data_IF_059664794684
#
_entry.id   IF_059664794684
#
_cell.length_a   1.000
_cell.length_b   1.000
_cell.length_c   1.000
_cell.angle_alpha   90.00
_cell.angle_beta   90.00
_cell.angle_gamma   90.00
#
_symmetry.space_group_name_H-M   'P 1'
#
loop_
_entity.id
_entity.type
_entity.pdbx_description
1 polymer ?
#
# COMPACT_ATOMS: atom_id res chain seq x y z
N UNK A 1 -26.44 11.59 7.50
CA UNK A 1 -25.56 11.59 6.24
C UNK A 1 -24.21 10.73 6.41
N UNK A 2 -23.26 10.28 5.61
CA UNK A 2 -22.99 9.14 5.57
C UNK A 2 -21.84 10.01 6.34
N UNK A 3 -20.70 9.57 6.72
CA UNK A 3 -19.29 10.40 7.66
C UNK A 3 -18.43 9.52 7.03
N UNK A 4 -17.75 10.29 6.53
CA UNK A 4 -16.08 9.85 6.31
C UNK A 4 -14.76 9.85 7.14
N UNK A 5 -14.26 8.87 7.09
CA UNK A 5 -13.28 9.14 7.96
C UNK A 5 -11.70 8.88 6.78
N UNK A 6 -10.60 9.04 6.44
CA UNK A 6 -9.26 8.81 6.22
C UNK A 6 -8.08 8.98 7.37
N UNK A 7 -7.84 7.71 7.14
CA UNK A 7 -6.60 7.10 8.10
C UNK A 7 -5.38 6.53 7.11
N UNK A 8 -3.96 7.38 7.47
CA UNK A 8 -3.13 7.22 7.22
C UNK A 8 -1.49 6.42 7.56
N UNK A 9 -1.32 5.25 7.22
CA UNK A 9 -0.04 4.81 7.86
C UNK A 9 1.06 5.03 6.44
N UNK A 10 1.99 6.00 7.48
CA UNK A 10 3.21 6.38 6.91
C UNK A 10 4.19 5.34 6.71
N UNK A 11 4.90 5.50 5.39
CA UNK A 11 6.20 4.43 4.54
C UNK A 11 6.96 4.11 5.64
N UNK A 12 7.34 5.01 7.00
CA UNK A 12 7.47 4.24 8.38
C UNK A 12 7.07 3.14 8.76
N UNK A 13 6.06 2.56 8.84
CA UNK A 13 5.05 1.24 9.39
C UNK A 13 5.14 0.26 8.93
N UNK A 14 6.10 0.36 7.49
CA UNK A 14 6.06 -0.60 5.96
C UNK A 14 6.82 -1.85 6.74
N UNK A 15 6.66 -3.26 6.72
CA UNK A 15 6.98 -4.03 6.95
C UNK A 15 7.52 -5.37 5.29
N UNK A 16 8.27 -5.28 5.10
CA UNK A 16 8.92 -6.20 3.85
C UNK A 16 8.85 -7.48 3.92
N UNK A 17 8.11 -8.36 3.01
CA UNK A 17 7.72 -10.06 3.11
C UNK A 17 8.82 -10.73 3.03
N UNK A 18 9.96 -10.18 1.72
CA UNK A 18 11.33 -11.02 1.78
C UNK A 18 12.03 -10.34 1.76
N UNK A 19 12.94 -9.88 2.94
CA UNK A 19 13.89 -8.68 2.82
C UNK A 19 14.76 -9.42 1.34
N UNK A 20 15.04 -10.74 1.84
CA UNK A 20 15.98 -11.15 1.05
C UNK A 20 16.39 -11.26 -0.56
N UNK A 21 14.96 -10.25 -0.65
CA UNK A 21 14.75 -10.07 -2.23
C UNK A 21 15.19 -8.64 -2.76
N UNK A 22 15.45 -7.82 -1.08
CA UNK A 22 15.82 -6.29 -1.87
C UNK A 22 17.23 -5.94 -1.60
N UNK A 23 17.62 -4.99 -2.18
CA UNK A 23 19.07 -4.94 -1.98
C UNK A 23 19.35 -4.24 -0.91
N UNK A 24 18.52 -2.85 -0.50
CA UNK A 24 18.53 -2.01 0.42
C UNK A 24 16.77 -1.59 0.69
N UNK A 25 16.76 -0.98 2.11
CA UNK A 25 15.88 -0.77 2.76
C UNK A 25 16.48 0.33 3.68
N UNK A 26 16.03 1.65 3.44
CA UNK A 26 16.17 3.00 3.72
C UNK A 26 14.67 4.14 4.47
N UNK A 27 14.81 3.92 5.55
CA UNK A 27 13.75 4.75 6.20
C UNK A 27 14.59 6.50 5.93
N UNK A 28 13.48 7.37 5.75
CA UNK A 28 14.14 9.00 5.09
C UNK A 28 12.86 9.42 6.56
N UNK A 29 13.45 10.72 6.40
CA UNK A 29 12.22 11.46 7.32
C UNK A 29 11.05 11.32 6.52
N UNK A 30 10.62 11.76 5.25
CA UNK A 30 9.57 11.74 4.29
C UNK A 30 9.03 10.19 3.99
N UNK A 31 9.38 9.28 4.18
CA UNK A 31 9.52 7.74 3.00
C UNK A 31 10.86 7.06 3.44
N UNK A 32 10.07 5.97 3.30
CA UNK A 32 11.13 4.45 3.17
C UNK A 32 11.46 4.57 1.33
N UNK A 33 12.30 4.37 1.16
CA UNK A 33 13.46 4.01 0.34
C UNK A 33 13.61 2.49 0.32
N UNK A 34 13.01 1.66 -0.41
CA UNK A 34 13.44 0.07 -0.96
C UNK A 34 14.04 0.26 -2.19
N UNK A 35 15.56 -0.17 -2.67
CA UNK A 35 15.74 -0.64 -3.47
C UNK A 35 15.40 -2.00 -4.14
N UNK A 36 15.59 -3.02 -5.16
CA UNK A 36 15.30 -3.95 -5.10
C UNK A 36 16.72 -5.00 -5.88
N UNK A 37 16.26 -5.76 -5.83
CA UNK A 37 17.44 -6.69 -6.53
C UNK A 37 16.87 -7.30 -7.88
N UNK A 38 17.67 -7.42 -8.82
CA UNK A 38 17.72 -7.47 -10.06
C UNK A 38 16.42 -8.47 -10.46
N UNK A 39 15.20 -7.98 -11.43
CA UNK A 39 14.06 -9.00 -11.70
C UNK A 39 13.40 -10.36 -10.41
N UNK A 40 13.41 -9.57 -9.42
CA UNK A 40 12.58 -10.02 -7.93
C UNK A 40 11.11 -9.36 -7.53
N UNK A 41 10.63 -9.79 -7.12
CA UNK A 41 9.48 -9.18 -6.10
C UNK A 41 9.57 -9.47 -4.50
N UNK A 42 8.70 -8.01 -4.00
CA UNK A 42 8.51 -8.86 -2.51
C UNK A 42 6.85 -7.66 -2.11
N UNK A 43 6.44 -7.87 -1.00
CA UNK A 43 5.52 -6.98 -0.33
C UNK A 43 5.50 -5.95 0.23
N UNK A 44 5.02 -5.11 1.12
CA UNK A 44 5.11 -4.20 1.94
C UNK A 44 3.72 -4.06 2.27
N UNK A 45 3.66 -4.96 4.17
CA UNK A 45 2.52 -4.30 4.91
C UNK A 45 2.72 -3.35 5.59
N UNK A 46 1.56 -2.73 5.09
CA UNK A 46 1.20 -1.60 6.20
C UNK A 46 0.02 -1.88 7.28
N UNK A 47 0.29 -2.04 8.33
CA UNK A 47 -0.99 -1.94 9.43
C UNK A 47 -1.82 -1.00 9.35
N UNK A 48 -3.05 -0.36 9.46
CA UNK A 48 -3.56 0.69 9.98
C UNK A 48 -4.54 0.25 11.04
N UNK A 49 -4.12 0.87 11.94
CA UNK A 49 -5.32 0.86 12.87
C UNK A 49 -6.23 1.80 12.40
N UNK A 50 -7.49 1.14 12.55
CA UNK A 50 -8.64 1.48 11.96
C UNK A 50 -9.85 1.05 13.41
N UNK A 51 -10.54 2.07 13.73
CA UNK A 51 -12.01 1.80 13.83
C UNK A 51 -12.87 0.36 13.56
N UNK A 52 -13.52 -0.19 13.99
CA UNK A 52 -14.45 -1.10 13.30
C UNK A 52 -15.89 -0.61 13.38
N UNK A 53 -15.98 0.27 14.63
CA UNK A 53 -17.12 0.82 14.58
C UNK A 53 -16.97 1.86 15.53
N UNK A 54 -18.18 3.20 15.03
CA UNK A 54 -18.07 3.86 16.35
C UNK A 54 -19.30 4.57 16.62
N UNK A 55 -19.78 4.60 17.67
CA UNK A 55 -21.07 5.24 17.81
C UNK A 55 -22.13 4.17 17.13
N UNK A 56 -21.88 2.98 17.17
CA UNK A 56 -22.59 1.53 16.92
C UNK A 56 -22.83 1.76 15.05
N UNK A 57 -22.14 2.14 14.47
CA UNK A 57 -21.95 2.37 13.18
C UNK A 57 -20.72 1.36 12.56
N UNK A 58 -21.13 0.64 11.21
CA UNK A 58 -20.05 -0.36 10.62
C UNK A 58 -19.67 0.38 9.68
N UNK A 59 -18.37 0.39 9.44
CA UNK A 59 -17.60 1.35 8.41
C UNK A 59 -17.84 0.54 7.14
N UNK A 60 -17.51 1.27 6.08
CA UNK A 60 -17.11 0.22 4.99
C UNK A 60 -16.07 0.90 4.12
N UNK A 61 -15.00 0.13 3.81
CA UNK A 61 -14.03 0.75 3.03
C UNK A 61 -14.63 0.93 2.06
N UNK A 62 -13.94 1.90 1.33
CA UNK A 62 -14.58 2.95 0.23
C UNK A 62 -13.35 2.98 -0.97
N UNK A 63 -11.94 3.58 -0.44
CA UNK A 63 -11.30 3.64 -1.19
C UNK A 63 -9.88 3.27 -0.53
N UNK A 64 -8.63 3.05 -1.12
CA UNK A 64 -7.42 2.89 -0.38
C UNK A 64 -6.52 4.31 -1.73
N UNK A 65 -5.65 4.52 -0.82
CA UNK A 65 -4.28 5.58 -1.17
C UNK A 65 -2.99 5.34 -1.13
N UNK A 66 -2.32 5.63 -2.10
CA UNK A 66 -1.00 5.26 -2.44
C UNK A 66 -0.35 6.51 -2.65
N UNK A 67 0.99 6.75 -1.74
CA UNK A 67 1.61 7.56 -2.26
C UNK A 67 3.17 7.11 -1.89
N UNK A 68 3.56 7.37 -3.27
CA UNK A 68 5.21 7.11 -3.55
C UNK A 68 5.76 7.50 -4.95
N UNK A 69 7.34 7.51 -4.89
CA UNK A 69 7.51 7.91 -5.95
C UNK A 69 8.56 6.46 -6.14
N UNK A 70 8.69 6.01 -7.75
CA UNK A 70 9.63 5.08 -8.17
C UNK A 70 10.37 5.61 -9.46
N UNK A 71 11.58 4.60 -9.37
CA UNK A 71 12.33 5.00 -10.93
C UNK A 71 11.96 3.54 -11.70
N UNK A 72 12.65 3.59 -13.12
CA UNK A 72 11.75 3.25 -14.78
C UNK A 72 12.00 1.53 -14.14
N UNK A 73 12.94 0.92 -13.10
CA UNK A 73 12.92 -0.42 -12.78
C UNK A 73 12.29 -0.74 -11.60
N UNK A 74 11.77 0.32 -10.77
CA UNK A 74 11.11 -0.09 -9.55
C UNK A 74 9.14 0.22 -9.81
N UNK A 75 8.49 -1.07 -9.36
CA UNK A 75 7.15 -0.95 -10.14
C UNK A 75 6.05 -0.90 -8.85
N UNK A 76 5.08 -0.41 -8.44
CA UNK A 76 4.15 -1.30 -7.44
C UNK A 76 2.76 -1.63 -8.41
N UNK A 77 2.97 -3.28 -8.48
CA UNK A 77 2.29 -4.13 -9.27
C UNK A 77 0.97 -4.67 -8.84
N UNK A 78 0.71 -4.32 -7.38
CA UNK A 78 -0.43 -5.12 -6.87
C UNK A 78 -0.73 -4.44 -5.94
N UNK A 79 -1.95 -4.42 -5.29
CA UNK A 79 -2.66 -3.59 -4.10
C UNK A 79 -3.61 -4.86 -3.44
N UNK A 80 -3.03 -4.93 -2.15
CA UNK A 80 -4.46 -6.30 -1.62
C UNK A 80 -4.71 -5.63 -0.54
N UNK A 81 -6.00 -5.68 -0.19
CA UNK A 81 -6.15 -5.36 1.10
C UNK A 81 -7.09 -6.37 2.58
N UNK A 82 -6.15 -6.48 3.35
CA UNK A 82 -6.74 -7.74 4.50
C UNK A 82 -7.87 -6.94 5.25
N UNK A 83 -8.67 -7.20 5.75
CA UNK A 83 -9.62 -7.61 6.82
C UNK A 83 -8.99 -8.46 7.93
N UNK A 84 -8.32 -8.45 8.96
CA UNK A 84 -7.56 -9.78 10.04
C UNK A 84 -7.31 -10.64 8.86
N UNK A 85 -7.68 -11.94 9.04
CA UNK A 85 -6.84 -12.76 7.89
C UNK A 85 -7.74 -12.84 6.49
N UNK A 86 -8.67 -12.08 6.16
CA UNK A 86 -9.51 -12.14 4.81
C UNK A 86 -8.69 -11.12 4.05
N UNK A 87 -8.55 -11.92 2.82
CA UNK A 87 -8.69 -10.51 1.88
C UNK A 87 -9.85 -10.19 1.27
N UNK A 88 -9.95 -8.60 1.36
CA UNK A 88 -11.29 -8.35 0.89
C UNK A 88 -11.13 -7.35 -0.10
N UNK A 89 -10.22 -7.57 -0.83
CA UNK A 89 -9.89 -6.21 -2.60
C UNK A 89 -8.55 -6.75 -2.41
N UNK A 90 -8.42 -7.22 -4.23
CA UNK A 90 -7.05 -7.04 -4.73
C UNK A 90 -7.44 -6.83 -5.74
N UNK A 91 -6.54 -6.35 -6.54
CA UNK A 91 -5.66 -5.60 -7.56
C UNK A 91 -4.46 -6.20 -7.95
N UNK A 92 -4.41 -6.72 -9.18
CA UNK A 92 -3.09 -7.34 -10.09
C UNK A 92 -2.96 -6.95 -11.10
N UNK A 93 -1.57 -7.12 -11.84
CA UNK A 93 -1.25 -6.70 -13.22
C UNK A 93 -1.17 -5.06 -13.55
N UNK A 94 -0.84 -4.07 -12.30
CA UNK A 94 -1.17 -3.02 -12.45
C UNK A 94 0.57 -2.76 -12.74
N UNK A 95 1.08 -1.73 -13.20
CA UNK A 95 1.82 -0.86 -13.59
C UNK A 95 2.87 0.58 -13.00
N UNK A 96 2.21 0.87 -11.89
CA UNK A 96 1.96 2.05 -11.10
C UNK A 96 3.65 2.42 -10.83
N UNK A 97 4.07 3.26 -11.68
CA UNK A 97 5.97 3.75 -11.80
C UNK A 97 5.54 5.73 -11.53
N UNK A 98 6.74 6.03 -11.26
CA UNK A 98 6.99 7.32 -11.40
C UNK A 98 6.42 8.04 -10.16
N UNK A 99 5.94 9.48 -10.35
CA UNK A 99 6.15 10.13 -9.06
C UNK A 99 4.25 10.19 -9.42
N UNK A 100 3.81 8.77 -8.17
CA UNK A 100 2.52 8.93 -7.68
C UNK A 100 2.02 9.72 -6.36
N UNK A 101 1.79 10.64 -6.65
CA UNK A 101 1.75 11.30 -4.57
C UNK A 101 0.07 10.97 -4.32
N UNK A 102 -0.75 10.90 -5.15
CA UNK A 102 -2.18 10.87 -4.77
C UNK A 102 -2.77 9.59 -5.72
N UNK A 103 -2.31 8.64 -5.50
CA UNK A 103 -2.78 7.44 -6.17
C UNK A 103 -4.11 7.20 -5.55
N UNK A 104 -5.19 6.84 -6.62
CA UNK A 104 -6.18 6.85 -5.59
C UNK A 104 -7.23 5.27 -6.08
N UNK A 105 -7.66 4.78 -5.24
CA UNK A 105 -8.54 3.31 -5.81
C UNK A 105 -9.72 3.27 -4.98
N UNK A 106 -10.74 3.41 -6.11
CA UNK A 106 -12.05 3.50 -5.39
C UNK A 106 -12.62 2.07 -5.45
N UNK A 107 -13.47 1.25 -4.55
CA UNK A 107 -13.39 0.23 -4.25
C UNK A 107 -14.96 0.05 -4.57
N UNK A 108 -15.52 -1.22 -5.95
CA UNK A 108 -16.26 -0.96 -6.52
C UNK A 108 -17.38 -1.89 -5.39
N UNK A 109 -16.81 -2.69 -4.29
CA UNK A 109 -17.94 -3.44 -3.58
C UNK A 109 -17.20 -2.81 -2.00
N UNK A 110 -17.68 -1.98 -1.58
CA UNK A 110 -17.44 -1.39 -0.38
C UNK A 110 -17.44 -2.44 0.79
N UNK A 111 -16.56 -3.43 1.36
CA UNK A 111 -16.50 -4.32 2.31
C UNK A 111 -16.74 -3.57 3.53
N UNK A 112 -18.17 -4.05 4.75
CA UNK A 112 -17.76 -3.63 5.93
C UNK A 112 -16.55 -4.72 6.43
N UNK A 113 -15.51 -3.34 7.90
CA UNK A 113 -14.98 -3.78 7.77
C UNK A 113 -15.15 -4.44 9.45
N UNK A 114 -14.28 -5.48 9.84
CA UNK A 114 -14.83 -6.12 11.10
C UNK A 114 -13.62 -5.80 12.06
N UNK A 115 -12.22 -6.34 11.54
CA UNK A 115 -11.33 -6.70 12.23
C UNK A 115 -9.98 -5.38 11.51
N UNK A 116 -8.50 -5.63 11.76
CA UNK A 116 -7.46 -4.43 11.61
C UNK A 116 -7.63 -4.78 9.92
N UNK A 117 -7.26 -3.31 9.67
CA UNK A 117 -6.65 -3.55 7.96
C UNK A 117 -4.99 -3.25 7.82
N UNK A 118 -4.90 -4.39 6.93
CA UNK A 118 -3.35 -4.45 6.22
C UNK A 118 -3.26 -3.87 4.83
N UNK A 119 -2.89 -2.86 4.38
CA UNK A 119 -2.91 -2.71 2.95
C UNK A 119 -1.46 -2.92 2.56
N UNK A 120 -1.53 -4.01 1.62
CA UNK A 120 -0.59 -4.21 1.02
C UNK A 120 -0.21 -4.12 -0.29
N UNK A 121 1.21 -3.78 -0.28
CA UNK A 121 1.91 -3.06 -1.88
C UNK A 121 2.67 -4.18 -2.75
N UNK A 122 2.47 -5.02 -3.74
CA UNK A 122 3.55 -5.82 -4.36
C UNK A 122 4.00 -4.83 -5.19
N UNK A 123 5.71 -4.97 -4.91
CA UNK A 123 6.84 -4.39 -5.27
C UNK A 123 7.44 -5.31 -6.28
N UNK A 124 7.75 -5.33 -7.69
CA UNK A 124 8.30 -5.98 -8.41
C UNK A 124 9.32 -4.88 -9.08
N UNK A 125 10.63 -5.69 -9.21
CA UNK A 125 11.98 -5.10 -9.79
C UNK A 125 12.60 -5.54 -11.26
N UNK A 126 12.23 -4.43 -12.24
CA UNK A 126 12.22 -5.55 -13.41
C UNK A 126 14.12 -5.95 -13.62
N UNK A 127 13.87 -7.08 -14.64
CA UNK A 127 14.90 -7.40 -14.29
C UNK A 127 16.03 -6.30 -15.12
N UNK A 128 17.61 -6.51 -15.13
CA UNK A 128 18.66 -5.92 -15.63
C UNK A 128 18.66 -4.52 -15.71
N UNK A 129 18.56 -3.84 -14.78
CA UNK A 129 18.49 -2.57 -14.80
C UNK A 129 20.21 -2.12 -14.47
N UNK A 130 20.14 -1.19 -15.33
CA UNK A 130 21.89 0.08 -15.14
C UNK A 130 22.17 0.25 -14.07
N UNK A 131 21.92 -0.06 -13.15
CA UNK A 131 22.30 -0.31 -11.80
C UNK A 131 20.90 -0.06 -10.59
N UNK A 132 21.69 -0.85 -9.53
CA UNK A 132 20.57 -1.10 -8.31
C UNK A 132 19.48 0.15 -7.99
N UNK A 133 19.80 1.37 -8.11
CA UNK A 133 19.42 3.08 -7.57
C UNK A 133 18.18 2.83 -8.94
N UNK A 134 18.44 2.26 -9.91
CA UNK A 134 17.52 2.14 -10.53
C UNK A 134 15.78 1.34 -10.70
N UNK A 135 16.00 0.66 -9.86
CA UNK A 135 14.75 -0.50 -8.75
C UNK A 135 14.33 0.28 -8.14
N UNK A 136 14.51 1.80 -7.70
CA UNK A 136 14.03 2.45 -6.46
C UNK A 136 12.83 2.33 -6.40
N UNK A 137 12.08 2.50 -5.08
CA UNK A 137 10.75 2.87 -5.01
C UNK A 137 10.87 3.93 -3.31
N UNK A 138 10.25 4.64 -3.42
CA UNK A 138 9.95 5.56 -2.37
C UNK A 138 8.76 5.79 -2.18
N UNK A 139 8.14 5.02 -0.56
CA UNK A 139 6.89 4.80 -0.22
C UNK A 139 6.71 5.85 1.28
N UNK A 140 6.08 6.81 0.37
CA UNK A 140 5.48 8.22 1.93
C UNK A 140 4.39 7.35 2.23
N UNK A 141 2.92 6.84 2.37
CA UNK A 141 2.54 5.91 2.88
C UNK A 141 1.29 5.59 2.12
N UNK A 142 0.34 4.85 3.12
CA UNK A 142 -1.32 4.39 2.28
C UNK A 142 -1.86 4.88 3.14
N UNK A 143 -3.25 5.34 2.59
CA UNK A 143 -4.20 5.61 3.17
C UNK A 143 -5.44 4.49 2.83
N UNK A 144 -6.49 4.75 3.42
CA UNK A 144 -7.93 4.31 3.79
C UNK A 144 -8.67 5.18 4.40
N UNK A 145 -10.18 4.93 3.08
CA UNK A 145 -11.10 5.56 3.07
C UNK A 145 -12.58 4.78 3.84
N UNK A 146 -12.59 4.97 4.64
CA UNK A 146 -14.04 4.72 5.32
C UNK A 146 -14.95 5.46 5.66
N UNK A 147 -16.14 4.83 5.29
CA UNK A 147 -17.30 5.75 5.08
C UNK A 147 -18.35 4.70 5.81
N UNK A 148 -19.12 5.26 6.82
CA UNK A 148 -20.51 4.68 7.73
C UNK A 148 -21.70 4.51 6.69
N UNK A 149 -22.24 3.26 6.63
CA UNK A 149 -23.73 3.29 6.58
C UNK A 149 -24.63 4.08 7.17
N UNK A 150 -25.85 4.73 6.43
CA UNK A 150 -26.56 5.69 6.51
C UNK A 150 -27.46 5.17 7.88
#
# INVERSE_FOLDING_TARGET
MNKTITLWSHGSNMQIEYENRVASVRHTGPFVRIEGQSGQNTWGHFPITNPTTIDDRIYNLTKVYVSFRSREYGIINQILIYDGENIIYDTNDLSLSGNNLEYELVLDNSAPISKGINVVLGFQFKPNPPNTRSTQIEVIGVGIELETNS
#
